data_IF_500371485763
#
_entry.id   IF_500371485763
#
_cell.length_a   1.000
_cell.length_b   1.000
_cell.length_c   1.000
_cell.angle_alpha   90.00
_cell.angle_beta   90.00
_cell.angle_gamma   90.00
#
_symmetry.space_group_name_H-M   'P 1'
#
loop_
_entity.id
_entity.type
_entity.pdbx_description
1 polymer ?
#
# COMPACT_ATOMS: atom_id res chain seq x y z
N UNK A 1 10.24 -28.32 54.59
CA UNK A 1 8.75 -28.23 52.94
C UNK A 1 9.49 -27.43 51.79
N UNK A 2 9.71 -28.07 50.58
CA UNK A 2 10.31 -27.71 49.91
C UNK A 2 9.28 -26.57 49.04
N UNK A 3 9.58 -25.62 48.50
CA UNK A 3 9.28 -24.30 47.24
C UNK A 3 8.83 -25.22 46.08
N UNK A 4 8.09 -26.47 46.36
CA UNK A 4 7.95 -26.78 44.52
C UNK A 4 7.32 -26.65 43.67
N UNK A 5 6.52 -25.10 44.35
CA UNK A 5 5.35 -24.48 43.84
C UNK A 5 5.83 -22.90 43.28
N UNK A 6 7.12 -22.70 43.70
CA UNK A 6 7.22 -21.63 43.49
C UNK A 6 7.58 -20.94 42.14
N UNK A 7 6.25 -19.92 41.20
CA UNK A 7 6.27 -19.91 40.13
C UNK A 7 7.48 -19.55 39.34
N UNK A 8 8.51 -19.76 37.92
CA UNK A 8 9.44 -19.23 37.41
C UNK A 8 9.70 -17.62 37.99
N UNK A 9 10.41 -17.16 38.75
CA UNK A 9 10.55 -15.87 38.54
C UNK A 9 11.35 -15.29 36.59
N UNK A 10 10.63 -15.61 35.78
CA UNK A 10 11.57 -14.97 34.39
C UNK A 10 11.29 -13.66 34.93
N UNK A 11 13.12 -13.20 35.27
CA UNK A 11 13.59 -11.84 34.60
C UNK A 11 13.12 -11.82 33.32
N UNK A 12 12.54 -11.50 32.98
CA UNK A 12 12.29 -10.79 31.35
C UNK A 12 13.00 -9.24 31.85
N UNK A 13 13.76 -9.46 31.80
CA UNK A 13 15.06 -8.03 32.04
C UNK A 13 14.23 -7.39 30.76
N UNK A 14 13.47 -5.81 31.04
CA UNK A 14 12.98 -5.05 30.36
C UNK A 14 14.38 -4.86 29.23
N UNK A 15 14.39 -5.72 28.08
CA UNK A 15 15.33 -5.24 27.05
C UNK A 15 14.50 -4.73 26.62
N UNK A 16 14.95 -3.13 26.72
CA UNK A 16 14.38 -2.16 25.31
C UNK A 16 14.38 -2.57 24.56
N UNK A 17 13.35 -3.02 24.36
CA UNK A 17 12.53 -3.25 23.00
C UNK A 17 13.35 -2.80 21.64
N UNK A 18 14.50 -3.47 21.20
CA UNK A 18 15.38 -2.96 20.05
C UNK A 18 14.12 -2.66 19.00
N UNK A 19 14.52 -1.12 18.74
CA UNK A 19 13.36 -0.32 17.55
C UNK A 19 13.78 -0.90 16.41
N UNK A 20 12.97 -1.72 15.75
CA UNK A 20 13.35 -2.73 14.42
C UNK A 20 13.15 -1.76 13.55
N UNK A 21 14.59 -1.00 12.93
CA UNK A 21 13.97 -0.18 12.13
C UNK A 21 13.98 -1.12 10.51
N UNK A 22 13.41 -0.78 9.33
CA UNK A 22 12.69 -1.28 8.46
C UNK A 22 13.91 -1.58 7.71
N UNK A 23 14.27 -2.09 6.87
CA UNK A 23 15.53 -2.52 5.90
C UNK A 23 15.73 -1.45 4.97
N UNK A 24 16.57 -0.90 4.15
CA UNK A 24 17.30 0.13 3.43
C UNK A 24 16.29 -0.53 2.09
N UNK A 25 15.86 -1.73 2.14
CA UNK A 25 15.01 -2.47 0.70
C UNK A 25 13.68 -1.76 0.54
N UNK A 26 13.60 -1.04 1.45
CA UNK A 26 12.05 -0.56 1.94
C UNK A 26 12.00 0.82 1.44
N UNK A 27 13.18 1.24 1.59
CA UNK A 27 13.51 2.83 0.81
C UNK A 27 13.91 2.89 -0.49
N UNK A 28 14.39 2.26 -0.70
CA UNK A 28 14.82 1.69 -1.93
C UNK A 28 13.65 1.49 -3.34
N UNK A 29 12.60 0.70 -2.93
CA UNK A 29 11.09 0.29 -3.10
C UNK A 29 10.32 1.54 -2.48
N UNK A 30 10.38 2.39 -1.98
CA UNK A 30 9.39 3.61 -1.85
C UNK A 30 9.98 4.61 -3.02
N UNK A 31 11.26 4.65 -3.34
CA UNK A 31 11.61 5.94 -4.00
C UNK A 31 11.66 5.06 -5.48
N UNK A 32 11.14 3.90 -5.73
CA UNK A 32 10.81 3.11 -7.33
C UNK A 32 9.27 3.25 -7.53
N UNK A 33 8.86 3.43 -6.29
CA UNK A 33 7.18 3.48 -6.29
C UNK A 33 6.85 4.85 -6.49
N UNK A 34 7.34 5.69 -5.88
CA UNK A 34 7.26 7.35 -6.44
C UNK A 34 7.91 7.58 -7.86
N UNK A 35 8.62 7.13 -8.20
CA UNK A 35 9.11 7.48 -9.39
C UNK A 35 8.59 6.91 -10.26
N UNK A 36 7.99 6.11 -10.42
CA UNK A 36 6.82 4.84 -11.38
C UNK A 36 4.99 6.27 -11.01
N UNK A 37 4.95 5.90 -9.87
CA UNK A 37 3.47 7.51 -9.93
C UNK A 37 3.77 8.68 -10.38
N UNK A 38 4.89 9.47 -10.15
CA UNK A 38 5.43 10.63 -10.54
C UNK A 38 5.16 11.07 -11.86
N UNK A 39 5.89 9.88 -12.39
CA UNK A 39 6.79 9.77 -13.85
C UNK A 39 5.18 9.08 -14.98
N UNK A 40 5.23 7.89 -14.64
CA UNK A 40 4.64 7.15 -15.41
C UNK A 40 2.83 7.50 -15.33
N UNK A 41 2.43 7.69 -13.97
CA UNK A 41 0.84 7.85 -13.83
C UNK A 41 0.26 9.30 -14.35
N UNK A 42 0.87 9.67 -14.02
CA UNK A 42 0.34 11.12 -15.00
C UNK A 42 0.40 11.56 -15.81
N UNK A 43 1.48 10.74 -17.11
CA UNK A 43 1.55 10.77 -18.39
C UNK A 43 0.72 9.81 -18.59
N UNK A 44 0.41 8.16 -18.57
CA UNK A 44 -0.58 7.58 -18.92
C UNK A 44 -2.57 8.26 -18.58
N UNK A 45 -2.32 8.96 -17.64
CA UNK A 45 -3.34 9.89 -17.70
C UNK A 45 -3.73 11.11 -18.50
N UNK A 46 -2.27 11.45 -18.60
CA UNK A 46 -2.33 12.84 -19.51
C UNK A 46 -2.13 12.60 -21.34
N UNK A 47 -1.66 11.70 -21.50
CA UNK A 47 -1.50 11.02 -22.90
C UNK A 47 -3.03 10.94 -23.50
N UNK A 48 -3.87 10.29 -23.08
CA UNK A 48 -5.31 9.80 -23.58
C UNK A 48 -6.05 11.29 -23.54
N UNK A 49 -5.88 12.43 -22.80
CA UNK A 49 -6.30 13.76 -22.82
C UNK A 49 -6.51 14.60 -24.41
N UNK A 50 -4.90 14.13 -24.94
CA UNK A 50 -4.85 14.64 -25.88
C UNK A 50 -5.24 14.35 -27.83
N UNK A 51 -5.59 12.90 -27.79
CA UNK A 51 -6.52 12.41 -28.89
C UNK A 51 -7.78 12.20 -29.25
N UNK A 52 -9.02 12.96 -29.33
CA UNK A 52 -10.11 13.00 -29.72
C UNK A 52 -11.23 12.16 -28.87
N UNK A 53 -11.09 11.93 -27.95
CA UNK A 53 -12.06 11.84 -26.52
C UNK A 53 -13.03 12.75 -26.23
N UNK A 54 -13.62 13.51 -26.67
CA UNK A 54 -14.21 14.31 -26.22
C UNK A 54 -15.45 13.91 -25.40
N UNK A 55 -15.69 12.12 -26.17
CA UNK A 55 -17.26 11.76 -25.45
C UNK A 55 -15.96 11.19 -24.54
N UNK A 56 -15.79 11.79 -23.30
CA UNK A 56 -15.29 10.95 -22.11
C UNK A 56 -16.40 10.13 -21.15
N UNK A 57 -16.63 9.26 -21.73
CA UNK A 57 -17.88 8.21 -20.78
C UNK A 57 -16.93 9.18 -19.43
N UNK A 58 -17.68 9.56 -18.75
CA UNK A 58 -17.61 10.12 -17.46
C UNK A 58 -16.78 9.21 -16.29
N UNK A 59 -17.14 7.85 -16.81
CA UNK A 59 -16.87 7.06 -15.40
C UNK A 59 -15.35 5.86 -15.51
N UNK A 60 -14.92 6.08 -16.72
CA UNK A 60 -13.97 5.02 -16.87
C UNK A 60 -12.14 6.44 -16.46
N UNK A 61 -12.32 7.39 -16.89
CA UNK A 61 -11.44 8.02 -16.08
C UNK A 61 -11.32 8.84 -14.59
N UNK A 62 -12.51 8.51 -14.40
CA UNK A 62 -12.95 8.83 -13.02
C UNK A 62 -12.36 7.97 -11.73
N UNK A 63 -12.58 6.70 -12.30
CA UNK A 63 -11.80 5.64 -11.73
C UNK A 63 -10.08 5.72 -11.72
N UNK A 64 -9.65 5.92 -13.33
CA UNK A 64 -8.18 5.90 -13.08
C UNK A 64 -7.75 6.67 -11.96
N UNK A 65 -8.66 8.12 -11.86
CA UNK A 65 -8.09 9.38 -10.70
C UNK A 65 -7.95 9.19 -8.98
N UNK A 66 -9.50 8.14 -9.04
CA UNK A 66 -9.40 7.65 -7.82
C UNK A 66 -8.43 6.74 -7.24
N UNK A 67 -7.91 5.59 -8.18
CA UNK A 67 -7.22 4.49 -8.22
C UNK A 67 -5.85 5.10 -7.62
N UNK A 68 -5.37 6.47 -8.69
CA UNK A 68 -3.92 7.13 -8.19
C UNK A 68 -4.07 7.89 -7.12
N UNK A 69 -5.60 8.08 -6.56
CA UNK A 69 -4.92 8.87 -5.13
C UNK A 69 -5.10 7.74 -4.18
N UNK A 70 -5.87 6.49 -4.12
CA UNK A 70 -5.63 5.46 -3.13
C UNK A 70 -4.22 5.57 -3.19
N UNK A 71 -3.51 4.45 -4.30
CA UNK A 71 -2.07 4.91 -4.49
C UNK A 71 -1.24 5.89 -4.22
N UNK A 72 -1.34 7.12 -4.17
CA UNK A 72 -0.66 7.77 -2.91
C UNK A 72 -0.78 8.06 -1.61
N UNK A 73 -1.73 7.92 -1.27
CA UNK A 73 -2.37 7.13 0.32
C UNK A 73 -1.40 6.49 0.89
N UNK A 74 -1.46 5.56 -0.11
CA UNK A 74 -0.51 3.82 0.29
C UNK A 74 0.70 4.39 0.01
N UNK A 75 1.37 5.19 -0.47
CA UNK A 75 2.63 5.69 -0.73
C UNK A 75 2.93 6.30 0.83
N UNK A 76 2.38 7.30 1.11
CA UNK A 76 2.36 8.22 1.99
C UNK A 76 2.42 6.94 3.87
N UNK A 77 1.51 6.01 3.58
CA UNK A 77 1.58 4.98 4.84
C UNK A 77 3.41 3.84 4.54
N UNK A 78 3.72 3.48 3.00
CA UNK A 78 4.83 3.19 2.92
C UNK A 78 5.86 3.58 3.10
N UNK A 79 6.05 5.14 3.43
CA UNK A 79 6.77 6.49 3.19
C UNK A 79 6.78 6.11 5.40
N UNK A 80 5.83 6.23 5.43
CA UNK A 80 5.74 5.79 6.86
C UNK A 80 6.37 5.03 7.65
N UNK A 81 5.98 3.75 6.99
CA UNK A 81 6.51 2.49 7.40
C UNK A 81 8.67 2.64 7.16
N UNK A 82 8.85 3.08 6.05
CA UNK A 82 10.52 3.03 5.47
C UNK A 82 11.29 3.69 5.94
N UNK A 83 10.68 5.13 7.01
CA UNK A 83 11.63 5.76 6.99
C UNK A 83 11.36 5.84 8.70
N UNK A 84 10.34 5.08 9.63
CA UNK A 84 10.17 5.06 10.78
C UNK A 84 9.13 6.08 10.95
N UNK A 85 8.53 7.04 10.64
CA UNK A 85 8.04 7.94 11.11
C UNK A 85 6.55 8.28 10.70
N UNK A 86 5.63 8.52 12.01
CA UNK A 86 4.39 8.53 12.41
C UNK A 86 3.53 9.48 11.60
N UNK A 87 2.34 9.15 10.48
CA UNK A 87 1.46 9.61 9.31
C UNK A 87 -0.22 9.02 10.11
N UNK A 88 -0.56 10.43 11.13
CA UNK A 88 -1.92 10.29 11.30
C UNK A 88 -1.78 9.31 12.38
N UNK A 89 -2.96 8.34 12.14
CA UNK A 89 -3.01 7.58 13.36
C UNK A 89 -3.32 6.01 13.29
N UNK A 90 -2.76 5.18 13.30
CA UNK A 90 -2.66 3.37 13.33
C UNK A 90 -3.77 3.03 13.14
N UNK A 91 -4.96 3.30 13.61
CA UNK A 91 -6.02 2.91 13.96
C UNK A 91 -6.66 3.45 11.41
N UNK A 92 -6.35 4.30 11.24
CA UNK A 92 -6.44 5.26 9.89
C UNK A 92 -5.59 3.49 9.03
N UNK A 93 -4.28 2.84 9.29
CA UNK A 93 -3.60 2.05 8.75
C UNK A 93 -4.29 0.85 8.82
N UNK A 94 -4.42 0.19 9.94
CA UNK A 94 -5.35 -0.99 10.12
C UNK A 94 -6.51 -1.02 9.25
N UNK A 95 -7.44 -0.09 9.17
CA UNK A 95 -8.49 0.11 7.78
C UNK A 95 -8.42 0.60 7.04
N UNK A 96 -7.26 0.93 6.12
CA UNK A 96 -6.48 1.34 4.65
C UNK A 96 -6.24 0.17 4.42
N UNK A 97 -5.72 -0.59 4.79
CA UNK A 97 -5.00 -2.06 4.49
C UNK A 97 -6.47 -2.91 3.32
N UNK A 98 -7.38 -3.30 4.16
CA UNK A 98 -8.09 -3.82 3.25
C UNK A 98 -9.30 -3.06 2.46
N UNK A 99 -9.50 -2.03 2.84
CA UNK A 99 -9.96 -0.97 2.11
C UNK A 99 -9.01 -1.03 0.58
N UNK A 100 -8.19 -1.07 0.59
CA UNK A 100 -7.15 -0.90 -0.73
C UNK A 100 -6.23 -2.17 -1.15
N UNK A 101 -6.73 -3.44 -0.29
CA UNK A 101 -6.95 -4.84 -1.07
C UNK A 101 -8.04 -5.01 -1.96
N UNK A 102 -9.54 -4.99 -1.10
CA UNK A 102 -10.49 -5.05 -1.85
C UNK A 102 -10.65 -3.68 -3.07
N UNK A 103 -9.84 -2.13 -2.97
CA UNK A 103 -9.85 -1.88 -4.02
C UNK A 103 -9.10 -2.17 -5.38
N UNK A 104 -7.92 -2.88 -4.93
CA UNK A 104 -6.93 -3.32 -5.94
C UNK A 104 -7.62 -4.63 -7.04
N UNK A 105 -7.89 -5.48 -6.11
CA UNK A 105 -9.02 -6.03 -6.62
C UNK A 105 -9.96 -6.13 -7.40
N UNK A 106 -11.14 -4.96 -6.88
CA UNK A 106 -12.04 -4.59 -7.81
C UNK A 106 -11.85 -3.96 -9.01
N UNK A 107 -10.41 -2.82 -8.69
CA UNK A 107 -10.35 -2.05 -10.14
C UNK A 107 -9.23 -2.82 -11.07
N UNK A 108 -8.44 -3.71 -10.20
CA UNK A 108 -7.29 -4.81 -11.61
C UNK A 108 -8.16 -5.99 -11.91
N UNK A 109 -9.02 -6.39 -11.71
CA UNK A 109 -10.02 -7.64 -12.30
C UNK A 109 -11.52 -7.88 -12.22
N UNK A 110 -12.14 -7.51 -11.22
CA UNK A 110 -13.39 -7.58 -11.29
C UNK A 110 -14.24 -6.31 -12.44
N UNK A 111 -13.69 -5.06 -12.18
CA UNK A 111 -14.23 -3.89 -12.96
C UNK A 111 -13.83 -4.23 -14.64
N UNK A 112 -12.70 -4.65 -14.96
CA UNK A 112 -12.52 -4.93 -16.50
C UNK A 112 -12.95 -5.86 -16.63
N UNK A 113 -12.37 -7.32 -16.44
CA UNK A 113 -12.94 -8.27 -16.88
C UNK A 113 -14.27 -9.45 -16.36
N UNK A 114 -14.97 -8.46 -15.24
CA UNK A 114 -16.63 -8.76 -15.36
C UNK A 114 -17.41 -7.82 -15.79
N UNK A 115 -17.10 -6.33 -15.84
CA UNK A 115 -17.70 -5.54 -16.28
C UNK A 115 -17.53 -4.69 -17.74
N UNK A 116 -16.22 -5.04 -17.79
CA UNK A 116 -15.50 -4.94 -19.82
C UNK A 116 -15.19 -3.09 -19.32
N UNK A 117 -15.11 -2.47 -18.06
CA UNK A 117 -14.20 -1.03 -17.66
C UNK A 117 -13.13 -1.23 -18.61
N UNK A 118 -12.48 0.13 -19.16
CA UNK A 118 -11.36 0.29 -19.24
C UNK A 118 -10.38 0.67 -18.64
N UNK A 119 -9.45 0.45 -18.21
CA UNK A 119 -8.93 0.75 -17.21
C UNK A 119 -7.81 1.99 -18.12
N UNK A 120 -7.26 3.40 -17.66
CA UNK A 120 -6.62 3.78 -18.66
C UNK A 120 -6.74 4.05 -19.64
N UNK A 121 -7.98 3.68 -20.31
CA UNK A 121 -8.77 3.99 -21.77
C UNK A 121 -8.13 2.50 -22.48
N UNK A 122 -7.23 1.58 -22.19
CA UNK A 122 -6.96 0.41 -22.66
C UNK A 122 -7.95 -0.89 -22.49
N UNK A 123 -7.87 -1.60 -23.88
CA UNK A 123 -8.91 -2.86 -23.37
C UNK A 123 -7.89 -3.52 -22.81
N UNK A 124 -8.97 -4.49 -21.56
CA UNK A 124 -9.01 -5.42 -20.48
C UNK A 124 -7.86 -6.66 -21.37
N UNK A 125 -5.84 -6.70 -21.32
CA UNK A 125 -5.58 -7.53 -21.79
C UNK A 125 -4.69 -8.59 -20.84
N UNK A 126 -4.79 -9.74 -20.99
CA UNK A 126 -3.83 -10.83 -20.36
C UNK A 126 -2.49 -10.37 -20.82
N UNK A 127 -1.66 -9.81 -20.15
CA UNK A 127 -0.01 -9.50 -20.56
C UNK A 127 0.71 -9.48 -19.08
N UNK A 128 1.83 -9.09 -19.29
CA UNK A 128 3.01 -9.18 -17.90
C UNK A 128 2.76 -8.26 -16.72
N UNK A 129 2.07 -7.13 -16.88
CA UNK A 129 1.69 -6.11 -15.79
C UNK A 129 0.30 -7.04 -14.96
N UNK A 130 -0.45 -7.75 -15.54
CA UNK A 130 -1.39 -8.21 -14.68
C UNK A 130 -0.37 -9.41 -13.80
N UNK A 131 0.49 -9.65 -13.61
CA UNK A 131 1.60 -10.33 -12.84
C UNK A 131 2.15 -9.22 -11.94
N UNK A 132 2.96 -8.49 -12.70
CA UNK A 132 3.90 -7.22 -12.00
C UNK A 132 3.01 -6.43 -10.93
N UNK A 133 1.71 -5.89 -11.75
CA UNK A 133 1.29 -4.52 -10.52
C UNK A 133 0.48 -5.78 -9.01
N UNK A 134 0.40 -6.88 -9.06
CA UNK A 134 -0.40 -7.55 -7.52
C UNK A 134 0.73 -7.95 -7.54
N UNK A 135 2.50 -8.09 -7.44
CA UNK A 135 3.52 -8.13 -6.93
C UNK A 135 3.63 -6.61 -6.04
N UNK A 136 3.61 -5.67 -6.55
CA UNK A 136 4.13 -4.53 -6.36
C UNK A 136 2.55 -4.22 -5.31
N UNK A 137 1.45 -4.53 -5.77
CA UNK A 137 0.57 -4.32 -4.39
C UNK A 137 0.68 -5.42 -3.47
N UNK A 138 1.23 -6.12 -3.63
CA UNK A 138 1.26 -7.60 -2.29
C UNK A 138 2.53 -6.89 -1.57
N UNK A 139 3.89 -6.28 -1.89
CA UNK A 139 4.92 -5.43 -1.57
C UNK A 139 4.13 -4.32 -1.12
N UNK A 140 3.08 -3.41 -1.18
CA UNK A 140 2.81 -2.02 -0.41
C UNK A 140 1.94 -2.60 0.66
N UNK A 141 1.13 -3.30 0.36
CA UNK A 141 0.23 -3.88 1.63
C UNK A 141 0.83 -5.05 2.53
N UNK A 142 2.10 -5.52 2.00
CA UNK A 142 3.03 -6.12 3.43
C UNK A 142 3.56 -4.79 4.14
N UNK A 143 4.04 -3.92 3.17
CA UNK A 143 4.61 -2.48 4.06
C UNK A 143 3.34 -1.99 4.91
N UNK A 144 2.38 -1.45 4.55
CA UNK A 144 1.20 -0.92 5.32
C UNK A 144 0.80 -2.37 6.49
N UNK A 145 0.90 -3.30 6.47
CA UNK A 145 0.88 -4.52 7.35
C UNK A 145 1.50 -3.94 8.49
N UNK A 146 3.08 -4.18 8.06
CA UNK A 146 3.80 -4.23 9.13
C UNK A 146 4.05 -2.83 9.83
N UNK A 147 3.35 -1.78 9.08
CA UNK A 147 3.00 -0.45 9.79
C UNK A 147 2.34 -0.57 10.47
N UNK A 148 0.68 -0.54 9.98
CA UNK A 148 0.18 -0.50 11.12
C UNK A 148 -0.28 -1.50 12.06
N UNK A 149 0.45 -2.52 12.28
CA UNK A 149 0.10 -3.94 13.05
C UNK A 149 1.34 -4.47 13.79
N UNK A 150 2.30 -4.05 13.49
CA UNK A 150 3.88 -4.42 13.51
C UNK A 150 4.92 -3.72 14.48
N UNK A 151 4.64 -2.14 13.98
CA UNK A 151 5.43 -1.11 14.07
C UNK A 151 4.95 -0.53 15.77
N UNK A 152 4.90 -1.15 16.41
CA UNK A 152 4.19 -0.86 18.07
C UNK A 152 5.21 0.58 18.59
N UNK A 153 6.66 0.34 18.15
CA UNK A 153 7.72 1.58 18.67
C UNK A 153 7.16 2.93 18.17
N UNK A 154 6.44 2.77 16.79
CA UNK A 154 6.19 4.31 16.24
C UNK A 154 4.54 4.57 16.86
N UNK A 155 3.99 3.69 17.40
CA UNK A 155 2.85 3.86 17.98
C UNK A 155 2.24 4.49 19.83
N UNK A 156 3.36 3.53 20.27
CA UNK A 156 3.36 4.22 21.59
C UNK A 156 3.69 5.26 21.71
N UNK A 157 2.68 6.16 22.31
CA UNK A 157 2.74 7.63 22.91
C UNK A 157 3.96 7.91 24.01
N UNK A 158 4.87 8.16 23.94
CA UNK A 158 5.72 8.97 24.50
C UNK A 158 4.97 9.95 26.08
#
# INVERSE_FOLDING_TARGET
MSDLYAPPKSQVSDVAMSVKEPNVIWKIFFVICVLLNLIVAPFLIMSFIGADYVDLDFNAGALDYFDWLIQCVMLAGLFGYAFSKRIGMQKLWKAALPVYVVWFVSYAFILPFGFGVYQFNEPPALDWTLVIDPLFTLAVAQAIYLYGFSSDHLWREQ
#
